data_IF_570086801641
#
_entry.id   IF_570086801641
#
_cell.length_a   1.000
_cell.length_b   1.000
_cell.length_c   1.000
_cell.angle_alpha   90.00
_cell.angle_beta   90.00
_cell.angle_gamma   90.00
#
_symmetry.space_group_name_H-M   'P 1'
#
loop_
_entity.id
_entity.type
_entity.pdbx_description
1 polymer ?
#
# COMPACT_ATOMS: atom_id res chain seq x y z
N UNK A 1 -1.61 -18.64 14.28
CA UNK A 1 -0.68 -18.45 12.34
C UNK A 1 -1.70 -18.09 11.72
N UNK A 2 -2.78 -19.06 11.55
CA UNK A 2 -3.67 -18.46 9.98
C UNK A 2 -4.20 -17.49 10.50
N UNK A 3 -5.19 -17.11 11.63
CA UNK A 3 -5.64 -15.38 11.47
C UNK A 3 -4.52 -14.61 11.50
N UNK A 4 -3.52 -14.70 11.99
CA UNK A 4 -2.72 -13.91 11.49
C UNK A 4 -1.85 -13.13 9.66
N UNK A 5 -2.13 -15.01 9.36
CA UNK A 5 -1.80 -14.57 8.10
C UNK A 5 -2.88 -13.86 7.34
N UNK A 6 -4.22 -14.18 7.57
CA UNK A 6 -5.62 -13.44 7.21
C UNK A 6 -5.59 -11.84 7.29
N UNK A 7 -5.13 -11.49 8.86
CA UNK A 7 -5.24 -10.10 8.78
C UNK A 7 -4.14 -9.48 8.36
N UNK A 8 -3.00 -9.99 8.06
CA UNK A 8 -1.96 -9.29 7.24
C UNK A 8 -2.35 -9.07 5.86
N UNK A 9 -3.00 -10.39 5.31
CA UNK A 9 -3.51 -9.80 3.62
C UNK A 9 -4.56 -9.13 3.65
N UNK A 10 -5.64 -8.82 4.76
CA UNK A 10 -6.53 -8.13 4.51
C UNK A 10 -6.05 -6.78 4.80
N UNK A 11 -5.76 -6.29 5.23
CA UNK A 11 -4.72 -5.10 5.63
C UNK A 11 -3.68 -4.74 4.24
N UNK A 12 -3.29 -6.02 3.81
CA UNK A 12 -2.54 -5.67 2.89
C UNK A 12 -3.39 -4.80 1.67
N UNK A 13 -4.11 -5.44 1.43
CA UNK A 13 -5.12 -5.70 0.44
C UNK A 13 -5.92 -4.42 0.62
N UNK A 14 -6.74 -3.81 1.89
CA UNK A 14 -7.39 -2.21 2.15
C UNK A 14 -6.30 -1.65 1.31
N UNK A 15 -4.77 -1.62 1.62
CA UNK A 15 -3.61 -0.64 2.02
C UNK A 15 -3.46 -0.60 -0.10
N UNK A 16 -3.56 -1.74 -0.55
CA UNK A 16 -3.26 -2.18 -2.19
C UNK A 16 -4.52 -1.12 -3.27
N UNK A 17 -6.14 -1.20 -2.32
CA UNK A 17 -7.37 -0.69 -2.91
C UNK A 17 -7.28 0.69 -3.06
N UNK A 18 -6.62 1.37 -1.69
CA UNK A 18 -6.39 2.89 -1.52
C UNK A 18 -5.58 3.50 -2.30
N UNK A 19 -4.75 2.69 -2.93
CA UNK A 19 -3.82 3.17 -3.73
C UNK A 19 -4.35 3.29 -5.10
N UNK A 20 -4.73 2.20 -5.45
CA UNK A 20 -5.58 2.04 -6.88
C UNK A 20 -6.79 2.45 -6.99
N UNK A 21 -7.36 3.50 -5.90
CA UNK A 21 -8.44 4.40 -6.12
C UNK A 21 -7.56 5.65 -6.16
N UNK A 22 -6.69 6.23 -5.57
CA UNK A 22 -5.81 7.53 -5.76
C UNK A 22 -5.71 7.50 -7.30
N UNK A 23 -5.20 6.53 -7.61
CA UNK A 23 -4.35 6.40 -8.84
C UNK A 23 -5.27 6.40 -10.09
N UNK A 24 -6.78 5.71 -9.71
CA UNK A 24 -7.96 6.05 -10.63
C UNK A 24 -8.15 7.62 -11.01
N UNK A 25 -7.92 7.98 -9.45
CA UNK A 25 -8.50 9.87 -9.73
C UNK A 25 -7.21 10.60 -9.82
N UNK A 26 -6.22 10.21 -9.83
CA UNK A 26 -4.98 11.04 -10.37
C UNK A 26 -4.79 11.03 -11.87
N UNK A 27 -4.69 9.55 -12.41
CA UNK A 27 -3.97 9.14 -14.07
C UNK A 27 -4.77 10.15 -14.87
N UNK A 28 -5.80 11.11 -14.89
CA UNK A 28 -6.36 12.24 -15.67
C UNK A 28 -5.48 13.34 -15.37
N UNK A 29 -4.70 13.90 -14.40
CA UNK A 29 -3.88 14.91 -14.01
C UNK A 29 -2.75 14.93 -14.30
N UNK A 30 -2.26 16.13 -14.48
CA UNK A 30 -1.05 16.26 -14.87
C UNK A 30 0.11 15.35 -14.55
N UNK A 31 1.26 15.58 -15.05
CA UNK A 31 2.45 15.02 -14.16
C UNK A 31 2.94 14.83 -12.49
N UNK A 32 3.12 16.52 -12.18
CA UNK A 32 2.63 17.33 -11.39
C UNK A 32 1.81 16.96 -10.17
N UNK A 33 0.47 17.09 -10.90
CA UNK A 33 -0.86 16.85 -9.66
C UNK A 33 -0.54 15.25 -9.53
N UNK A 34 -0.48 14.62 -10.51
CA UNK A 34 0.06 12.90 -10.39
C UNK A 34 0.76 12.70 -8.97
N UNK A 35 1.72 13.44 -9.47
CA UNK A 35 2.92 12.94 -8.53
C UNK A 35 2.49 13.37 -6.66
N UNK A 36 2.59 14.78 -7.06
CA UNK A 36 1.83 15.24 -5.38
C UNK A 36 0.90 14.30 -5.08
N UNK A 37 -0.58 14.09 -5.44
CA UNK A 37 -1.37 12.88 -5.10
C UNK A 37 -0.63 11.73 -4.56
N UNK A 38 -0.19 10.71 -5.41
CA UNK A 38 0.52 9.16 -5.02
C UNK A 38 1.24 10.00 -4.19
N UNK A 39 2.69 10.16 -4.29
CA UNK A 39 3.82 9.94 -2.79
C UNK A 39 3.10 10.86 -1.72
N UNK A 40 2.30 12.23 -1.79
CA UNK A 40 1.16 12.68 -0.64
C UNK A 40 0.73 11.25 0.11
N UNK A 41 -0.15 11.04 -0.79
CA UNK A 41 -1.24 9.47 -0.17
C UNK A 41 -0.28 8.61 0.19
N UNK A 42 0.75 8.45 -0.30
CA UNK A 42 1.73 7.21 0.29
C UNK A 42 2.69 7.36 1.38
N UNK A 43 2.93 8.71 2.17
CA UNK A 43 3.04 8.75 3.16
C UNK A 43 1.97 8.37 4.26
N UNK A 44 0.56 9.52 4.09
CA UNK A 44 0.07 9.21 5.01
C UNK A 44 -0.61 8.12 5.39
N UNK A 45 -0.89 6.83 4.02
CA UNK A 45 -1.18 5.61 4.11
C UNK A 45 0.09 4.76 4.67
N UNK A 46 1.27 5.02 4.78
CA UNK A 46 2.10 4.87 6.05
C UNK A 46 1.83 4.74 7.50
N UNK A 47 1.88 5.81 7.49
CA UNK A 47 1.72 6.31 9.18
C UNK A 47 0.18 5.56 9.59
N UNK A 48 -0.39 5.62 8.76
CA UNK A 48 -2.16 5.03 8.93
C UNK A 48 -2.12 3.05 9.10
N UNK A 49 -0.79 2.85 8.06
CA UNK A 49 -1.07 1.36 8.31
C UNK A 49 0.40 0.98 9.54
N UNK A 50 1.43 1.90 9.50
CA UNK A 50 2.08 1.55 10.77
C UNK A 50 1.17 2.14 12.01
N UNK A 51 -0.10 2.54 12.45
CA UNK A 51 -0.73 2.78 13.27
C UNK A 51 -1.50 1.27 13.60
N UNK A 52 -2.27 0.77 12.26
CA UNK A 52 -2.96 0.03 12.51
C UNK A 52 -2.08 -1.51 12.81
N UNK A 53 -0.81 -1.94 12.02
CA UNK A 53 -0.13 -3.06 12.76
C UNK A 53 0.15 -2.37 14.12
N UNK A 54 0.81 -1.53 14.59
CA UNK A 54 0.79 -1.44 16.27
C UNK A 54 -0.65 -2.27 16.87
N UNK A 55 -1.52 -1.61 16.28
CA UNK A 55 -3.07 -1.93 16.98
C UNK A 55 -2.98 -3.43 16.93
N UNK A 56 -2.79 -4.18 16.37
CA UNK A 56 -2.66 -5.40 15.81
C UNK A 56 -2.16 -6.27 16.58
N UNK A 57 -0.63 -5.74 16.61
CA UNK A 57 0.33 -6.56 17.21
C UNK A 57 -0.17 -6.41 18.46
N UNK A 58 -0.22 -5.20 19.14
CA UNK A 58 -1.34 -5.05 20.73
C UNK A 58 -1.64 -5.90 21.64
N UNK A 59 -3.00 -5.77 20.40
CA UNK A 59 -4.38 -6.13 20.77
C UNK A 59 -5.21 -7.10 20.32
N UNK A 60 -4.43 -7.79 19.08
CA UNK A 60 -4.35 -9.37 18.88
C UNK A 60 -3.13 -10.16 19.38
N UNK A 61 -3.49 -11.44 19.75
CA UNK A 61 -2.48 -12.42 20.24
C UNK A 61 -2.45 -12.47 19.03
N UNK A 62 -2.07 -12.19 18.36
CA UNK A 62 -1.75 -12.83 16.63
C UNK A 62 0.01 -13.00 16.84
N UNK A 63 0.11 -14.45 15.99
CA UNK A 63 1.58 -15.14 15.82
C UNK A 63 2.19 -13.63 15.15
N UNK A 64 3.07 -13.08 15.64
CA UNK A 64 3.84 -11.55 15.40
C UNK A 64 5.18 -12.32 14.22
N UNK A 65 5.75 -13.30 14.38
CA UNK A 65 6.60 -13.85 12.77
C UNK A 65 5.68 -13.94 11.70
N UNK A 66 4.68 -14.56 11.93
CA UNK A 66 3.61 -15.08 10.62
C UNK A 66 2.91 -13.69 10.10
N UNK A 67 2.54 -12.87 10.95
CA UNK A 67 1.78 -11.79 10.22
C UNK A 67 2.80 -10.88 9.80
N UNK A 68 4.26 -10.71 10.61
CA UNK A 68 5.18 -9.31 9.46
C UNK A 68 5.56 -10.21 8.55
N UNK A 69 5.89 -11.46 8.66
CA UNK A 69 6.34 -11.78 7.23
C UNK A 69 5.32 -11.85 6.08
N UNK A 70 4.21 -12.48 6.43
CA UNK A 70 3.11 -12.33 5.17
C UNK A 70 2.81 -10.07 4.78
N UNK A 71 2.61 -9.91 5.81
CA UNK A 71 2.49 -8.36 5.98
C UNK A 71 4.11 -7.81 4.89
N UNK A 72 5.05 -8.33 5.26
CA UNK A 72 6.19 -8.00 4.75
C UNK A 72 6.30 -7.88 2.99
N UNK A 73 5.55 -9.57 2.99
CA UNK A 73 6.13 -10.14 1.67
C UNK A 73 5.08 -9.57 0.53
N UNK A 74 3.44 -9.57 1.13
CA UNK A 74 2.43 -8.55 0.34
C UNK A 74 2.46 -7.11 0.40
N UNK A 75 3.11 -6.74 1.18
CA UNK A 75 3.65 -5.16 1.10
C UNK A 75 4.77 -5.12 -0.25
N UNK A 76 5.55 -5.68 -0.19
CA UNK A 76 6.66 -5.47 -1.17
C UNK A 76 6.21 -5.63 -2.47
N UNK A 77 5.33 -6.63 -2.95
CA UNK A 77 4.33 -7.23 -3.92
C UNK A 77 3.43 -6.06 -4.75
N UNK A 78 2.83 -5.26 -3.72
CA UNK A 78 2.06 -4.50 -4.03
C UNK A 78 3.05 -3.33 -4.47
N UNK A 79 3.76 -3.17 -3.37
CA UNK A 79 4.44 -1.47 -3.72
C UNK A 79 5.43 -1.59 -4.96
N UNK A 80 5.91 -3.04 -5.51
CA UNK A 80 6.61 -2.89 -6.67
C UNK A 80 5.63 -2.84 -7.70
N UNK A 81 3.95 -3.15 -8.02
CA UNK A 81 2.93 -2.95 -8.61
C UNK A 81 3.11 -1.26 -8.48
N UNK A 82 2.36 -0.85 -7.53
CA UNK A 82 2.70 0.90 -7.56
C UNK A 82 3.83 1.54 -8.40
N UNK A 83 4.53 0.85 -8.22
CA UNK A 83 6.17 1.92 -8.87
C UNK A 83 6.23 1.29 -10.47
N UNK A 84 5.80 -0.08 -10.86
CA UNK A 84 5.34 -0.31 -12.42
C UNK A 84 4.34 0.78 -13.06
N UNK A 85 2.98 1.12 -12.14
CA UNK A 85 2.17 1.91 -12.71
C UNK A 85 2.45 3.36 -13.07
N UNK A 86 3.03 3.81 -12.05
CA UNK A 86 3.87 5.36 -12.04
C UNK A 86 5.07 5.30 -13.30
N UNK A 87 5.46 4.32 -13.87
CA UNK A 87 6.34 4.36 -14.72
C UNK A 87 6.11 4.07 -15.48
N UNK A 88 4.84 3.66 -15.96
CA UNK A 88 3.84 3.46 -17.40
C UNK A 88 3.25 5.22 -16.97
N UNK A 89 3.22 5.65 -16.39
CA UNK A 89 2.61 7.13 -16.70
C UNK A 89 3.37 7.95 -16.77
N UNK A 90 4.59 7.51 -15.95
CA UNK A 90 5.73 8.76 -16.66
C UNK A 90 6.48 8.75 -18.31
N UNK A 91 6.16 7.43 -18.61
CA UNK A 91 6.66 6.99 -19.78
C UNK A 91 5.25 7.65 -21.23
N UNK A 92 4.38 7.29 -20.91
CA UNK A 92 2.93 7.86 -21.45
C UNK A 92 3.33 9.85 -21.99
N UNK A 93 3.76 10.27 -20.63
CA UNK A 93 3.90 11.72 -20.49
C UNK A 93 5.23 12.29 -21.13
N UNK A 94 6.05 11.34 -21.56
CA UNK A 94 7.44 11.91 -22.00
C UNK A 94 7.33 11.39 -23.54
N UNK A 95 6.40 10.68 -24.08
CA UNK A 95 5.88 10.53 -25.47
C UNK A 95 5.19 11.51 -25.98
#
# INVERSE_FOLDING_TARGET
>A
MIKSILFALVFTLINALSFWIIVKIAINKDWKSFNKLVFGSMVVRYFLTAGVVWVCLVNLELDKLAFSLTFLVSTFFLLMGEILLIHKKQKINND
#
